data_IF_027476207199
#
_entry.id   IF_027476207199
#
_cell.length_a   1.000
_cell.length_b   1.000
_cell.length_c   1.000
_cell.angle_alpha   90.00
_cell.angle_beta   90.00
_cell.angle_gamma   90.00
#
_symmetry.space_group_name_H-M   'P 1'
#
loop_
_entity.id
_entity.type
_entity.pdbx_description
1 polymer ?
#
# COMPACT_ATOMS: atom_id res chain seq x y z
N UNK A 1 75.07 1.42 -21.95
CA UNK A 1 74.25 2.76 -21.90
C UNK A 1 73.07 2.15 -22.39
N UNK A 2 71.87 2.22 -21.10
CA UNK A 2 70.33 1.68 -21.14
C UNK A 2 70.19 2.84 -20.73
N UNK A 3 69.24 3.93 -21.19
CA UNK A 3 68.21 4.85 -21.07
C UNK A 3 67.18 4.21 -20.60
N UNK A 4 66.73 4.82 -19.37
CA UNK A 4 65.20 4.32 -18.92
C UNK A 4 64.47 5.83 -19.00
N UNK A 5 63.59 5.82 -20.30
CA UNK A 5 62.17 6.41 -20.01
C UNK A 5 61.68 6.34 -19.33
N UNK A 6 61.35 7.04 -17.84
CA UNK A 6 60.13 7.38 -17.18
C UNK A 6 59.04 8.02 -17.85
N UNK A 7 58.05 7.02 -17.87
CA UNK A 7 56.68 7.51 -18.30
C UNK A 7 55.79 8.05 -16.90
N UNK A 8 55.54 8.90 -16.78
CA UNK A 8 54.76 9.72 -16.11
C UNK A 8 52.95 9.64 -16.20
N UNK A 9 52.51 8.51 -15.93
CA UNK A 9 50.98 8.83 -15.51
C UNK A 9 50.38 9.58 -14.88
N UNK A 10 49.96 10.58 -15.75
CA UNK A 10 48.97 11.32 -14.75
C UNK A 10 47.54 10.85 -14.54
N UNK A 11 47.42 10.73 -13.08
CA UNK A 11 46.22 10.21 -12.63
C UNK A 11 45.41 11.40 -12.47
N UNK A 12 44.40 11.45 -13.05
CA UNK A 12 43.20 12.41 -13.33
C UNK A 12 42.11 11.55 -12.35
N UNK A 13 42.51 12.57 -10.60
CA UNK A 13 41.08 12.09 -9.92
C UNK A 13 40.02 12.61 -10.09
N UNK A 14 38.99 12.25 -11.21
CA UNK A 14 37.82 12.76 -11.17
C UNK A 14 36.90 12.78 -9.96
N UNK A 15 37.22 14.03 -9.24
CA UNK A 15 36.19 14.18 -8.20
C UNK A 15 34.87 13.87 -8.56
N UNK A 16 33.90 12.91 -7.91
CA UNK A 16 32.72 12.68 -8.70
C UNK A 16 32.16 13.74 -7.21
N UNK A 17 31.71 14.55 -7.69
CA UNK A 17 31.10 15.60 -6.76
C UNK A 17 30.15 14.85 -5.96
N UNK A 18 29.96 14.56 -4.96
CA UNK A 18 28.83 14.25 -4.09
C UNK A 18 27.69 15.79 -3.90
N UNK A 19 27.01 16.07 -4.74
CA UNK A 19 25.74 16.71 -4.63
C UNK A 19 25.29 16.28 -3.58
N UNK A 20 25.66 16.89 -2.38
CA UNK A 20 25.17 17.14 -1.02
C UNK A 20 23.37 17.03 -1.50
N UNK A 21 22.39 16.22 -1.24
CA UNK A 21 20.77 16.80 -1.83
C UNK A 21 20.77 18.19 -0.22
N UNK A 22 20.41 18.94 -1.53
CA UNK A 22 20.01 20.03 -0.21
C UNK A 22 18.25 20.23 -0.40
N UNK A 23 17.90 20.50 0.53
CA UNK A 23 16.51 20.21 0.48
C UNK A 23 15.77 21.98 -0.10
N UNK A 24 14.92 21.66 -1.22
CA UNK A 24 15.29 23.06 -2.29
C UNK A 24 13.53 23.44 -2.63
N UNK A 25 13.75 24.59 -2.49
CA UNK A 25 12.11 24.99 -2.60
C UNK A 25 11.81 24.75 -4.47
N UNK A 26 13.11 24.81 -5.19
CA UNK A 26 12.51 24.48 -6.68
C UNK A 26 12.12 23.16 -6.97
N UNK A 27 12.71 22.06 -6.10
CA UNK A 27 11.92 21.22 -6.27
C UNK A 27 10.23 21.06 -5.97
N UNK A 28 10.41 21.64 -5.30
CA UNK A 28 9.00 21.56 -4.64
C UNK A 28 8.23 21.94 -5.84
N UNK A 29 8.26 23.16 -6.28
CA UNK A 29 7.66 23.90 -7.14
C UNK A 29 7.71 23.04 -8.04
N UNK A 30 8.86 22.42 -8.92
CA UNK A 30 9.02 21.39 -9.97
C UNK A 30 7.11 20.45 -9.73
N UNK A 31 7.39 19.55 -8.35
CA UNK A 31 6.83 18.31 -8.35
C UNK A 31 5.14 18.87 -8.05
N UNK A 32 5.05 20.14 -7.58
CA UNK A 32 3.64 20.87 -7.38
C UNK A 32 2.89 20.72 -9.11
N UNK A 33 4.07 21.35 -9.59
CA UNK A 33 3.68 21.60 -10.69
C UNK A 33 3.08 20.33 -12.13
N UNK A 34 4.33 19.34 -11.68
CA UNK A 34 4.86 18.15 -12.85
C UNK A 34 3.65 16.92 -12.29
N UNK A 35 3.76 16.58 -10.89
CA UNK A 35 3.24 15.72 -10.46
C UNK A 35 2.20 15.41 -9.36
N UNK A 36 2.04 16.29 -8.74
CA UNK A 36 0.98 16.61 -7.66
C UNK A 36 -0.64 17.33 -8.31
N UNK A 37 -0.74 17.13 -9.11
CA UNK A 37 -1.97 17.71 -9.25
C UNK A 37 -3.06 16.35 -10.58
N UNK A 38 -4.15 16.06 -10.48
CA UNK A 38 -4.98 16.94 -9.69
C UNK A 38 -5.27 16.60 -8.01
N UNK A 39 -5.56 17.81 -7.58
CA UNK A 39 -5.27 18.30 -6.14
C UNK A 39 -6.65 18.94 -5.48
N UNK A 40 -7.14 18.39 -4.37
CA UNK A 40 -8.48 19.75 -3.71
C UNK A 40 -7.50 21.34 -2.95
N UNK A 41 -6.00 20.78 -2.60
CA UNK A 41 -5.52 21.92 -2.55
C UNK A 41 -4.94 22.75 -4.01
N UNK A 42 -4.88 23.82 -3.82
CA UNK A 42 -4.71 24.73 -4.50
C UNK A 42 -3.34 24.43 -4.60
N UNK A 43 -2.33 24.95 -5.92
CA UNK A 43 -1.10 25.36 -5.97
C UNK A 43 0.06 25.68 -4.78
N UNK A 44 -0.87 27.08 -4.33
CA UNK A 44 -0.24 27.88 -3.13
C UNK A 44 -0.43 27.27 -1.96
N UNK A 45 -1.15 26.49 -1.81
CA UNK A 45 -1.53 25.77 -0.59
C UNK A 45 -0.47 24.49 -0.62
N UNK A 46 -0.43 23.90 -2.07
CA UNK A 46 0.70 22.73 -1.86
C UNK A 46 1.99 23.22 -1.52
N UNK A 47 2.15 24.08 -2.30
CA UNK A 47 3.85 24.97 -2.01
C UNK A 47 4.34 25.56 -0.88
N UNK A 48 3.08 25.51 0.10
CA UNK A 48 3.04 25.92 1.63
C UNK A 48 3.20 25.33 2.27
N UNK A 49 2.50 23.63 2.36
CA UNK A 49 3.10 22.63 2.82
C UNK A 49 4.02 22.05 2.30
N UNK A 50 4.63 21.90 1.18
CA UNK A 50 5.98 21.85 0.99
C UNK A 50 7.16 22.56 1.80
N UNK A 51 6.76 24.06 1.81
CA UNK A 51 7.85 24.43 2.34
C UNK A 51 7.66 24.24 4.03
N UNK A 52 6.97 23.65 4.71
CA UNK A 52 6.94 23.16 5.95
C UNK A 52 8.19 21.79 6.17
N UNK A 53 7.66 20.81 4.90
CA UNK A 53 8.21 19.79 4.88
C UNK A 53 9.71 20.38 4.82
N UNK A 54 9.95 21.00 4.25
CA UNK A 54 11.64 21.90 3.93
C UNK A 54 12.18 21.85 5.02
N UNK A 55 11.44 22.50 6.22
CA UNK A 55 11.98 23.46 7.14
C UNK A 55 12.07 22.33 8.55
N UNK A 56 11.12 21.28 8.28
CA UNK A 56 10.70 19.97 9.41
C UNK A 56 12.43 19.24 8.94
N UNK A 57 12.45 19.09 7.75
CA UNK A 57 13.37 17.89 7.47
C UNK A 57 15.19 18.48 7.38
N UNK A 58 14.87 20.10 7.65
CA UNK A 58 16.76 20.82 7.48
C UNK A 58 17.38 19.40 8.80
N UNK A 59 16.88 19.44 10.03
CA UNK A 59 17.83 18.74 11.06
C UNK A 59 18.34 17.69 10.45
N UNK A 60 17.48 16.63 9.28
CA UNK A 60 17.58 15.51 9.05
C UNK A 60 18.37 15.06 7.46
N UNK A 61 18.76 16.40 7.12
CA UNK A 61 19.40 16.55 5.47
C UNK A 61 20.84 15.55 5.26
N UNK A 62 20.47 14.55 4.72
CA UNK A 62 21.07 13.17 3.93
C UNK A 62 21.12 12.48 4.87
N UNK A 63 20.30 12.10 6.16
CA UNK A 63 20.07 10.71 6.57
C UNK A 63 19.48 10.10 5.54
N UNK A 64 19.60 8.42 5.95
CA UNK A 64 18.97 7.41 4.86
C UNK A 64 18.30 6.99 5.31
N UNK A 65 17.44 6.92 5.02
CA UNK A 65 15.51 6.00 5.46
C UNK A 65 15.31 4.59 4.33
N UNK A 66 15.04 3.56 5.43
CA UNK A 66 15.23 2.38 4.57
C UNK A 66 13.58 1.61 4.34
N UNK A 67 12.91 2.00 3.46
CA UNK A 67 11.36 1.70 3.68
C UNK A 67 11.00 0.22 2.75
N UNK A 68 10.51 -0.60 3.52
CA UNK A 68 9.51 -1.75 2.83
C UNK A 68 8.50 -2.05 2.61
N UNK A 69 7.70 -2.33 1.08
CA UNK A 69 6.50 -2.61 0.68
C UNK A 69 6.54 -3.40 -0.12
N UNK A 70 5.13 -4.10 -0.38
CA UNK A 70 4.95 -5.03 -0.96
C UNK A 70 4.96 -4.81 -2.54
N UNK A 71 4.77 -5.41 -4.08
CA UNK A 71 5.29 -5.35 -5.21
C UNK A 71 3.49 -5.07 -5.53
N UNK A 72 2.90 -4.07 -5.72
CA UNK A 72 1.63 -3.97 -6.03
C UNK A 72 2.23 -2.41 -7.09
N UNK A 73 1.26 -1.93 -7.96
CA UNK A 73 0.97 -0.50 -8.83
C UNK A 73 1.43 0.66 -7.88
N UNK A 74 0.56 0.64 -6.56
CA UNK A 74 0.90 1.89 -5.91
C UNK A 74 2.02 2.11 -5.27
N UNK A 75 2.33 0.91 -4.59
CA UNK A 75 3.95 1.30 -4.08
C UNK A 75 5.02 1.06 -4.77
N UNK A 76 5.19 0.50 -6.22
CA UNK A 76 5.71 1.02 -7.62
C UNK A 76 5.96 2.61 -7.64
N UNK A 77 4.85 2.61 -7.81
CA UNK A 77 4.52 4.01 -7.82
C UNK A 77 5.13 5.11 -7.03
N UNK A 78 5.17 4.84 -5.51
CA UNK A 78 5.73 5.55 -4.36
C UNK A 78 7.27 5.64 -4.46
N UNK A 79 7.53 4.06 -4.81
CA UNK A 79 9.20 3.80 -4.92
C UNK A 79 9.63 4.76 -5.83
N UNK A 80 9.31 4.67 -7.28
CA UNK A 80 9.89 5.40 -8.35
C UNK A 80 9.83 6.34 -8.47
N UNK A 81 8.88 7.34 -8.07
CA UNK A 81 8.10 8.95 -8.21
C UNK A 81 7.96 9.25 -6.96
N UNK A 82 7.29 8.86 -6.18
CA UNK A 82 6.93 9.89 -4.56
C UNK A 82 8.63 9.54 -3.96
N UNK A 83 9.26 8.71 -3.55
CA UNK A 83 10.48 8.50 -3.29
C UNK A 83 11.34 9.50 -3.51
N UNK A 84 11.26 9.68 -4.95
CA UNK A 84 12.40 10.80 -5.45
C UNK A 84 11.85 12.01 -5.48
N UNK A 85 10.61 12.56 -5.29
CA UNK A 85 9.93 13.94 -5.13
C UNK A 85 10.44 14.03 -3.43
N UNK A 86 9.81 13.47 -2.65
CA UNK A 86 10.53 13.36 -1.05
C UNK A 86 12.09 13.54 -1.16
N UNK A 87 13.19 12.96 -2.10
CA UNK A 87 14.60 12.99 -1.65
C UNK A 87 14.97 14.52 -1.88
N UNK A 88 14.32 14.84 -3.34
CA UNK A 88 14.54 16.06 -3.83
C UNK A 88 14.31 17.79 -2.96
N UNK A 89 12.74 17.23 -2.20
CA UNK A 89 12.26 18.46 -1.50
C UNK A 89 12.92 18.79 -0.18
N UNK A 90 13.28 17.47 0.60
CA UNK A 90 14.05 17.23 1.70
C UNK A 90 15.17 17.07 2.02
N UNK A 91 16.04 16.38 1.14
CA UNK A 91 17.05 15.47 1.44
C UNK A 91 18.14 15.11 2.06
N UNK A 92 16.82 14.42 2.46
CA UNK A 92 16.65 12.57 2.91
C UNK A 92 16.50 11.43 2.06
N UNK A 93 17.27 10.98 1.90
CA UNK A 93 17.25 9.87 1.03
C UNK A 93 16.46 8.65 1.75
N UNK A 94 15.81 7.73 0.48
CA UNK A 94 14.87 6.82 1.10
C UNK A 94 15.40 5.55 -0.11
N UNK A 95 15.89 4.83 0.90
CA UNK A 95 15.90 3.19 -0.32
C UNK A 95 14.35 2.76 0.10
N UNK A 96 13.68 2.84 -1.07
CA UNK A 96 11.99 2.10 -1.10
C UNK A 96 12.67 0.69 -1.32
N UNK A 97 12.81 -0.57 -0.55
CA UNK A 97 12.62 -1.79 -1.07
C UNK A 97 10.91 -2.47 -1.35
N UNK A 98 10.96 -3.06 -2.75
CA UNK A 98 9.55 -3.63 -3.28
C UNK A 98 9.75 -5.69 -2.98
N UNK A 99 9.01 -6.08 -2.24
CA UNK A 99 8.86 -7.53 -1.74
C UNK A 99 8.02 -8.20 -2.35
N UNK A 100 7.90 -9.32 -2.07
CA UNK A 100 6.36 -9.68 -2.19
C UNK A 100 5.47 -9.92 -0.61
N UNK A 101 4.06 -9.75 -0.75
CA UNK A 101 3.82 -9.52 0.44
C UNK A 101 3.93 -10.79 1.77
N UNK A 102 3.87 -11.61 1.57
CA UNK A 102 4.28 -12.74 2.10
C UNK A 102 5.88 -12.41 3.03
N UNK A 103 6.35 -11.97 1.79
CA UNK A 103 7.82 -11.58 2.20
C UNK A 103 8.31 -10.32 3.12
N UNK A 104 7.51 -9.42 3.06
CA UNK A 104 7.45 -8.07 3.83
C UNK A 104 7.03 -8.26 4.89
N UNK A 105 5.28 -9.29 5.46
CA UNK A 105 5.24 -9.50 6.28
C UNK A 105 6.28 -10.13 7.47
N UNK A 106 7.10 -11.48 6.58
CA UNK A 106 8.21 -12.51 7.25
C UNK A 106 9.30 -11.43 7.78
N UNK A 107 9.69 -10.54 6.51
CA UNK A 107 10.65 -9.17 7.30
C UNK A 107 10.79 -8.95 8.33
N UNK A 108 9.37 -8.23 8.19
CA UNK A 108 8.95 -7.20 9.66
C UNK A 108 8.79 -8.00 10.44
N UNK A 109 8.29 -9.73 10.90
CA UNK A 109 7.90 -9.99 12.07
C UNK A 109 9.40 -10.26 12.39
N UNK A 110 10.45 -10.72 11.81
CA UNK A 110 12.01 -11.24 11.58
C UNK A 110 12.66 -9.86 12.68
N UNK A 111 12.41 -9.00 11.94
CA UNK A 111 13.26 -7.67 12.53
C UNK A 111 12.70 -7.79 14.27
N UNK A 112 10.81 -7.43 14.25
CA UNK A 112 10.65 -7.17 15.43
C UNK A 112 11.14 -8.47 16.73
N UNK A 113 10.63 -9.49 16.11
CA UNK A 113 11.56 -10.59 17.09
C UNK A 113 13.07 -10.72 17.31
N UNK A 114 13.99 -9.93 16.14
CA UNK A 114 15.15 -10.44 16.59
C UNK A 114 15.90 -9.11 17.27
N UNK A 115 15.06 -8.10 17.38
CA UNK A 115 15.63 -6.21 17.49
C UNK A 115 16.43 -5.70 16.93
N UNK A 116 16.63 -6.51 15.11
CA UNK A 116 17.37 -5.74 14.43
C UNK A 116 16.70 -5.17 13.38
N UNK A 117 16.90 -3.72 13.71
CA UNK A 117 16.47 -2.74 12.49
C UNK A 117 17.39 -2.57 11.46
N UNK A 118 16.45 -2.88 10.66
CA UNK A 118 16.73 -3.03 9.01
C UNK A 118 15.88 -2.11 8.03
N UNK A 119 14.62 -2.06 8.48
CA UNK A 119 13.86 -1.33 7.86
C UNK A 119 13.45 -0.20 8.55
N UNK A 120 13.28 1.47 8.26
CA UNK A 120 12.70 2.53 9.68
C UNK A 120 11.50 2.57 9.36
N UNK A 121 11.08 2.18 7.89
CA UNK A 121 9.08 2.43 7.62
C UNK A 121 8.86 0.85 6.98
N UNK A 122 7.78 0.86 6.74
CA UNK A 122 7.20 -0.39 6.29
C UNK A 122 5.66 -0.34 5.81
N UNK A 123 5.03 -0.78 4.37
CA UNK A 123 3.67 -0.88 4.07
C UNK A 123 3.38 -1.90 4.75
N UNK A 124 1.95 -2.15 5.26
CA UNK A 124 1.63 -3.52 5.37
C UNK A 124 0.03 -3.09 6.30
N UNK A 125 -0.78 -4.43 5.58
CA UNK A 125 -2.09 -4.71 5.84
C UNK A 125 -1.98 -4.37 7.50
N UNK A 126 -3.16 -3.69 7.32
CA UNK A 126 -3.87 -3.41 9.24
C UNK A 126 -4.31 -4.84 9.72
N UNK A 127 -4.08 -5.88 9.09
CA UNK A 127 -4.21 -7.37 10.05
C UNK A 127 -3.40 -7.67 10.73
N UNK A 128 -2.20 -6.85 11.21
CA UNK A 128 -1.22 -6.83 12.24
C UNK A 128 -1.05 -5.53 13.07
N UNK A 129 -2.13 -4.69 13.12
CA UNK A 129 -2.52 -4.07 14.08
C UNK A 129 -2.42 -4.26 15.62
N UNK A 130 -3.21 -5.03 15.77
CA UNK A 130 -3.23 -6.19 17.21
C UNK A 130 -1.99 -6.71 17.58
N UNK A 131 -1.05 -7.39 16.88
CA UNK A 131 0.21 -7.55 17.10
C UNK A 131 0.99 -6.24 17.14
N UNK A 132 1.47 -5.16 16.49
CA UNK A 132 1.99 -3.64 16.90
C UNK A 132 1.62 -3.26 17.38
N UNK A 133 0.32 -3.44 18.36
CA UNK A 133 0.61 -2.49 20.03
C UNK A 133 0.31 -3.74 20.90
N UNK A 134 0.32 -4.43 20.82
CA UNK A 134 0.39 -5.76 22.11
C UNK A 134 1.91 -5.65 22.26
N UNK A 135 2.84 -5.91 21.58
CA UNK A 135 4.21 -6.03 21.43
C UNK A 135 4.95 -5.12 21.72
N UNK A 136 4.42 -3.57 21.41
CA UNK A 136 4.79 -2.22 21.18
C UNK A 136 5.92 -2.02 20.40
N UNK A 137 6.14 -2.76 19.50
CA UNK A 137 7.45 -3.00 18.18
C UNK A 137 7.17 -2.05 17.20
N UNK A 138 6.22 -1.51 17.10
CA UNK A 138 5.69 0.07 16.27
C UNK A 138 5.97 1.47 17.01
N UNK A 139 5.74 2.64 16.43
CA UNK A 139 6.07 3.54 17.29
C UNK A 139 4.44 3.90 17.20
N UNK A 140 4.09 4.34 18.66
CA UNK A 140 2.77 4.76 18.89
C UNK A 140 2.77 5.97 18.32
N UNK A 141 1.96 6.44 17.03
CA UNK A 141 2.17 7.50 16.72
C UNK A 141 1.14 8.55 17.12
N UNK A 142 0.43 8.17 18.17
CA UNK A 142 -0.80 9.33 18.97
C UNK A 142 0.54 10.12 19.61
N UNK A 143 1.37 9.42 20.80
CA UNK A 143 2.06 9.42 21.73
C UNK A 143 3.02 10.41 20.77
N UNK A 144 3.45 9.88 19.77
CA UNK A 144 4.82 10.82 19.35
C UNK A 144 4.60 12.15 18.44
N UNK A 145 3.50 11.89 18.34
CA UNK A 145 3.04 13.47 17.49
C UNK A 145 2.23 14.35 18.56
N UNK A 146 1.77 13.91 19.88
CA UNK A 146 1.43 14.98 20.56
C UNK A 146 2.97 15.45 21.65
N UNK A 147 3.88 14.37 21.85
CA UNK A 147 5.14 14.49 22.05
C UNK A 147 6.81 14.81 21.72
N UNK A 148 7.27 13.99 21.80
CA UNK A 148 8.76 14.11 21.09
C UNK A 148 8.57 14.10 19.40
N UNK A 149 7.64 13.78 18.66
CA UNK A 149 7.81 14.18 17.54
C UNK A 149 6.79 15.69 16.69
N UNK A 150 6.31 16.24 17.99
CA UNK A 150 5.80 17.39 17.73
C UNK A 150 5.75 18.44 16.90
N UNK A 151 7.47 19.31 17.00
CA UNK A 151 7.92 20.06 15.83
C UNK A 151 8.17 19.30 14.74
N UNK A 152 7.66 17.69 14.28
CA UNK A 152 7.96 17.49 12.72
C UNK A 152 6.21 16.53 12.53
N UNK A 153 5.48 16.99 13.67
CA UNK A 153 3.84 16.26 12.84
C UNK A 153 3.80 18.24 11.90
N UNK A 154 3.06 17.56 10.51
CA UNK A 154 2.79 18.98 9.87
C UNK A 154 1.28 19.45 10.71
N UNK A 155 1.23 20.86 10.93
CA UNK A 155 -0.09 21.18 11.49
C UNK A 155 -1.53 21.35 10.62
N UNK A 156 -0.95 20.91 9.38
CA UNK A 156 -1.99 20.59 8.67
C UNK A 156 -2.67 19.39 8.46
N UNK A 157 -2.10 17.99 9.20
CA UNK A 157 -2.77 16.81 9.00
C UNK A 157 -3.65 16.91 9.81
N UNK A 158 -4.71 16.12 8.90
CA UNK A 158 -5.81 16.26 9.29
C UNK A 158 -6.32 14.81 9.71
N UNK A 159 -6.27 14.20 10.61
CA UNK A 159 -6.33 12.98 10.85
C UNK A 159 -7.52 12.09 10.43
N UNK A 160 -8.48 13.30 10.76
CA UNK A 160 -10.29 12.77 10.11
C UNK A 160 -10.96 12.89 9.01
N UNK A 161 -9.88 13.51 7.75
CA UNK A 161 -10.04 13.53 6.88
C UNK A 161 -9.32 12.27 5.76
N UNK A 162 -8.80 11.37 6.85
CA UNK A 162 -8.39 10.33 6.56
C UNK A 162 -9.70 8.49 6.14
N UNK A 163 -9.96 8.18 5.70
CA UNK A 163 -10.37 6.89 5.32
C UNK A 163 -9.89 5.68 6.47
N UNK A 164 -10.50 4.97 6.96
CA UNK A 164 -9.68 3.74 7.51
C UNK A 164 -9.31 4.09 8.73
N UNK A 165 -9.36 4.85 9.19
CA UNK A 165 -8.13 5.03 10.72
C UNK A 165 -8.62 4.21 11.87
N UNK A 166 -9.46 3.66 11.59
CA UNK A 166 -9.55 2.42 12.52
C UNK A 166 -9.16 1.32 12.80
N UNK A 167 -8.74 1.31 11.27
CA UNK A 167 -8.07 -0.25 10.91
C UNK A 167 -6.51 -0.04 11.60
N UNK A 168 -6.25 0.90 11.51
CA UNK A 168 -4.88 1.75 12.15
C UNK A 168 -4.57 2.17 13.62
N UNK A 169 -5.64 2.33 13.76
CA UNK A 169 -5.94 2.30 15.62
C UNK A 169 -5.80 0.81 16.49
N UNK A 170 -5.00 1.19 17.26
CA UNK A 170 -4.66 -0.32 18.20
C UNK A 170 -5.86 -0.40 19.06
N UNK A 171 -6.56 -1.23 19.74
CA UNK A 171 -7.45 -1.76 20.78
C UNK A 171 -7.61 -0.83 21.98
N UNK A 172 -6.21 -0.27 22.57
CA UNK A 172 -6.00 0.83 23.39
C UNK A 172 -6.27 2.15 23.18
N UNK A 173 -6.99 2.30 21.62
CA UNK A 173 -7.13 3.70 21.18
C UNK A 173 -6.15 4.92 20.34
N UNK A 174 -5.03 3.69 20.23
CA UNK A 174 -3.86 4.62 19.66
C UNK A 174 -3.33 4.44 18.52
N UNK A 175 -3.12 5.49 17.88
CA UNK A 175 -2.56 4.96 16.15
C UNK A 175 -1.47 4.49 15.76
N UNK A 176 -0.99 3.69 15.41
CA UNK A 176 -0.07 2.52 15.15
C UNK A 176 0.85 2.68 13.86
N UNK A 177 -0.21 3.02 12.70
CA UNK A 177 -0.55 3.27 11.12
C UNK A 177 -1.14 4.67 10.80
N UNK A 178 0.03 4.77 9.66
CA UNK A 178 -0.83 6.10 8.94
C UNK A 178 -1.51 5.25 8.13
N UNK A 179 -3.03 5.45 7.14
CA UNK A 179 -3.79 5.03 5.89
C UNK A 179 -3.09 5.19 4.90
N UNK A 180 -2.99 4.66 4.36
CA UNK A 180 -1.89 4.58 2.57
C UNK A 180 -3.08 4.12 1.31
N UNK A 181 -3.58 3.01 1.66
CA UNK A 181 -4.71 3.25 0.84
C UNK A 181 -6.06 2.22 1.67
N UNK A 182 -6.90 2.41 0.63
CA UNK A 182 -8.04 1.69 1.01
C UNK A 182 -8.58 0.26 -0.08
N UNK A 183 -8.98 -0.51 0.45
CA UNK A 183 -9.66 -1.70 -0.30
C UNK A 183 -11.25 -2.06 -0.28
N UNK A 184 -11.85 -2.23 -1.16
CA UNK A 184 -12.85 -2.81 -1.10
C UNK A 184 -13.23 -4.09 -1.88
N UNK A 185 -13.97 -4.96 -1.36
CA UNK A 185 -14.05 -6.40 -1.93
C UNK A 185 -15.33 -6.22 -2.76
N UNK A 186 -14.96 -6.29 -4.21
CA UNK A 186 -16.31 -6.58 -5.19
C UNK A 186 -16.33 -7.58 -5.27
N UNK A 187 -17.78 -7.49 -5.99
CA UNK A 187 -18.18 -9.14 -6.61
C UNK A 187 -17.96 -8.05 -8.32
N UNK A 188 -17.09 -8.85 -9.01
CA UNK A 188 -16.74 -9.04 -10.44
C UNK A 188 -17.55 -9.90 -11.22
N UNK A 189 -18.24 -9.65 -12.28
CA UNK A 189 -18.80 -10.44 -13.07
C UNK A 189 -18.87 -9.83 -14.75
N UNK A 190 -18.76 -11.23 -15.32
CA UNK A 190 -19.02 -11.03 -16.72
C UNK A 190 -20.97 -10.27 -16.80
N UNK A 191 -20.90 -8.73 -17.06
CA UNK A 191 -21.84 -8.29 -17.36
C UNK A 191 -22.52 -8.57 -18.76
N UNK A 192 -21.81 -9.16 -19.97
CA UNK A 192 -21.94 -9.35 -21.48
C UNK A 192 -22.55 -10.94 -20.99
N UNK A 193 -22.36 -11.66 -20.33
CA UNK A 193 -22.80 -13.25 -19.98
C UNK A 193 -24.24 -13.08 -19.38
N UNK A 194 -24.20 -12.44 -18.01
CA UNK A 194 -25.81 -12.08 -17.31
C UNK A 194 -26.50 -11.36 -17.91
N UNK A 195 -26.39 -10.59 -18.98
CA UNK A 195 -27.13 -9.88 -19.70
C UNK A 195 -27.52 -10.38 -21.28
N UNK A 196 -26.88 -12.32 -21.37
CA UNK A 196 -27.43 -12.71 -22.43
C UNK A 196 -29.30 -13.75 -21.65
N UNK A 197 -29.88 -13.22 -23.29
CA UNK A 197 -31.45 -14.19 -22.37
C UNK A 197 -31.51 -15.52 -22.46
N UNK A 198 -30.30 -16.22 -22.92
CA UNK A 198 -30.41 -17.76 -23.08
C UNK A 198 -29.72 -18.48 -21.60
N UNK A 199 -28.85 -17.16 -21.47
CA UNK A 199 -28.85 -17.81 -19.86
C UNK A 199 -29.37 -17.63 -18.75
N UNK A 200 -30.05 -15.97 -19.01
CA UNK A 200 -31.34 -15.77 -18.05
C UNK A 200 -32.49 -16.98 -17.88
N UNK A 201 -32.57 -17.55 -18.90
CA UNK A 201 -34.01 -18.33 -19.40
C UNK A 201 -33.24 -19.82 -18.55
N UNK A 202 -32.08 -20.25 -18.78
CA UNK A 202 -31.78 -20.86 -18.24
C UNK A 202 -31.56 -21.18 -16.88
N UNK A 203 -30.97 -20.57 -16.49
CA UNK A 203 -31.01 -19.88 -15.40
C UNK A 203 -32.05 -19.80 -14.38
N UNK A 204 -32.80 -19.30 -14.64
CA UNK A 204 -34.39 -18.90 -14.40
C UNK A 204 -35.24 -20.26 -13.92
N UNK A 205 -35.10 -20.93 -15.20
CA UNK A 205 -35.50 -22.10 -15.25
C UNK A 205 -34.85 -23.40 -13.90
N UNK A 206 -33.88 -23.28 -13.83
CA UNK A 206 -32.87 -24.09 -12.55
C UNK A 206 -33.24 -24.00 -11.41
N UNK A 207 -33.21 -22.48 -11.07
CA UNK A 207 -32.58 -21.79 -9.95
C UNK A 207 -34.11 -21.30 -9.40
N UNK A 208 -35.20 -20.75 -10.06
CA UNK A 208 -36.47 -20.43 -9.69
C UNK A 208 -36.50 -18.82 -9.79
N UNK A 209 -35.25 -17.72 -9.74
CA UNK A 209 -35.35 -16.20 -9.65
C UNK A 209 -34.23 -15.89 -10.73
N UNK A 210 -34.45 -14.36 -10.85
CA UNK A 210 -33.84 -14.35 -12.27
C UNK A 210 -31.96 -14.00 -12.31
N UNK A 211 -30.89 -14.18 -12.67
CA UNK A 211 -28.78 -14.04 -13.14
C UNK A 211 -28.92 -12.96 -12.87
N UNK A 212 -28.39 -12.18 -11.82
CA UNK A 212 -28.49 -10.83 -11.30
C UNK A 212 -26.80 -11.05 -10.35
N UNK A 213 -26.35 -10.06 -9.89
CA UNK A 213 -25.63 -9.75 -8.81
C UNK A 213 -26.26 -10.51 -7.58
N UNK A 214 -24.99 -11.37 -6.91
CA UNK A 214 -25.91 -12.21 -5.90
C UNK A 214 -26.26 -11.34 -4.50
N UNK A 215 -27.54 -11.75 -4.08
CA UNK A 215 -28.02 -11.28 -2.57
C UNK A 215 -27.42 -11.28 -1.29
N UNK A 216 -26.83 -12.97 -1.89
CA UNK A 216 -26.37 -13.52 -0.40
C UNK A 216 -25.55 -14.46 -0.93
N UNK A 217 -24.70 -15.60 -0.01
CA UNK A 217 -24.05 -16.59 -0.53
C UNK A 217 -24.30 -17.62 -0.72
N UNK A 218 -25.96 -18.06 -1.18
CA UNK A 218 -26.67 -19.21 -1.19
C UNK A 218 -26.74 -18.88 -3.43
N UNK A 219 -26.88 -17.45 -3.17
CA UNK A 219 -27.02 -17.14 -5.10
C UNK A 219 -25.32 -16.67 -5.40
N UNK A 220 -24.36 -16.89 -4.75
CA UNK A 220 -23.49 -16.78 -5.57
C UNK A 220 -23.04 -18.05 -5.41
N UNK A 221 -23.78 -19.33 -4.63
CA UNK A 221 -23.62 -20.39 -4.94
C UNK A 221 -24.24 -21.19 -5.96
N UNK A 222 -25.23 -20.58 -6.18
CA UNK A 222 -25.98 -21.20 -7.47
C UNK A 222 -25.42 -20.62 -8.95
N UNK A 223 -24.92 -19.02 -8.64
CA UNK A 223 -24.40 -18.45 -9.51
C UNK A 223 -22.85 -19.46 -10.24
N UNK A 224 -22.05 -19.96 -8.85
CA UNK A 224 -20.76 -20.38 -9.40
C UNK A 224 -20.79 -21.73 -9.74
N UNK A 225 -21.97 -22.65 -9.53
CA UNK A 225 -22.28 -23.72 -9.93
C UNK A 225 -23.21 -23.81 -11.32
N UNK A 226 -24.03 -22.81 -11.64
CA UNK A 226 -24.93 -22.74 -13.26
C UNK A 226 -23.45 -22.21 -13.96
N UNK A 227 -22.70 -21.45 -14.16
CA UNK A 227 -21.58 -21.36 -15.17
C UNK A 227 -20.60 -22.75 -15.27
N UNK A 228 -20.44 -22.87 -13.75
CA UNK A 228 -18.95 -23.99 -13.70
C UNK A 228 -19.73 -25.44 -14.00
N UNK A 229 -21.15 -25.90 -13.85
CA UNK A 229 -21.66 -27.06 -14.19
C UNK A 229 -22.48 -27.26 -14.77
N UNK A 230 -23.23 -26.46 -15.29
CA UNK A 230 -24.24 -26.40 -16.91
C UNK A 230 -23.88 -25.77 -17.77
N UNK A 231 -23.51 -23.96 -18.06
CA UNK A 231 -22.25 -23.94 -18.89
C UNK A 231 -21.45 -24.00 -19.32
N UNK A 232 -20.32 -24.47 -18.52
CA UNK A 232 -19.10 -24.59 -19.08
C UNK A 232 -18.52 -24.06 -20.04
N UNK A 233 -18.80 -23.55 -21.25
CA UNK A 233 -18.54 -23.06 -22.52
C UNK A 233 -19.01 -21.68 -23.07
N UNK A 234 -18.40 -20.89 -23.07
CA UNK A 234 -18.89 -19.61 -23.83
C UNK A 234 -17.85 -19.64 -25.15
N UNK A 235 -18.33 -19.58 -26.68
CA UNK A 235 -17.62 -19.21 -27.57
C UNK A 235 -16.38 -19.66 -27.85
N UNK A 236 -16.67 -21.48 -27.39
CA UNK A 236 -15.34 -22.39 -27.43
C UNK A 236 -14.56 -22.39 -26.39
N UNK A 237 -14.30 -21.49 -25.13
CA UNK A 237 -13.51 -21.37 -24.22
C UNK A 237 -14.43 -21.78 -23.08
N UNK A 238 -13.88 -22.42 -21.87
CA UNK A 238 -14.01 -23.20 -20.84
C UNK A 238 -14.00 -21.62 -20.39
N UNK A 239 -15.30 -22.01 -19.05
CA UNK A 239 -15.37 -20.73 -18.24
C UNK A 239 -15.83 -21.15 -16.69
N UNK A 240 -15.50 -21.15 -15.93
CA UNK A 240 -15.47 -21.05 -14.43
C UNK A 240 -16.61 -20.18 -13.63
N UNK A 241 -17.71 -20.42 -12.97
CA UNK A 241 -18.28 -19.80 -12.64
C UNK A 241 -17.79 -19.24 -11.03
N UNK A 242 -16.74 -19.38 -10.69
CA UNK A 242 -15.99 -18.65 -9.66
C UNK A 242 -14.22 -19.03 -9.87
N UNK A 243 -13.95 -17.57 -8.97
CA UNK A 243 -12.39 -17.29 -8.97
C UNK A 243 -11.90 -16.37 -7.64
N UNK A 244 -11.48 -16.96 -6.85
CA UNK A 244 -10.49 -16.30 -5.50
C UNK A 244 -9.48 -16.96 -5.12
N UNK A 245 -9.08 -16.70 -4.38
CA UNK A 245 -7.63 -16.66 -3.40
C UNK A 245 -7.64 -18.35 -2.98
N UNK A 246 -6.69 -19.35 -3.68
CA UNK A 246 -7.47 -20.47 -3.85
C UNK A 246 -5.11 -20.92 -3.42
N UNK A 247 -4.76 -20.03 -3.57
CA UNK A 247 -3.03 -20.16 -3.17
C UNK A 247 -2.58 -20.50 -1.67
N UNK A 248 -1.94 -21.10 -1.47
CA UNK A 248 -1.28 -21.20 -0.01
C UNK A 248 -0.77 -19.86 0.66
N UNK A 249 -1.26 -19.20 0.75
CA UNK A 249 -0.55 -17.92 1.50
C UNK A 249 -1.74 -17.10 2.82
N UNK A 250 -1.03 -16.50 2.97
CA UNK A 250 -1.63 -15.88 4.55
C UNK A 250 -2.96 -15.23 4.40
N UNK A 251 -3.18 -14.39 3.45
CA UNK A 251 -4.26 -14.14 3.03
C UNK A 251 -5.57 -15.30 2.64
N UNK A 252 -5.05 -16.24 2.51
CA UNK A 252 -6.18 -17.36 2.51
C UNK A 252 -6.81 -17.45 3.46
N UNK A 253 -6.65 -17.57 4.42
CA UNK A 253 -7.56 -17.01 6.11
C UNK A 253 -8.26 -16.49 6.41
N UNK A 254 -7.89 -15.36 6.08
CA UNK A 254 -8.88 -14.24 5.96
C UNK A 254 -10.07 -14.46 4.72
N UNK A 255 -10.13 -14.35 3.44
CA UNK A 255 -10.67 -14.97 3.09
C UNK A 255 -11.43 -16.06 3.08
N UNK A 256 -11.40 -16.87 3.54
CA UNK A 256 -12.26 -18.23 4.09
C UNK A 256 -13.32 -17.39 5.27
N UNK A 257 -12.22 -16.53 6.51
CA UNK A 257 -12.98 -16.20 7.49
C UNK A 257 -14.05 -15.04 7.19
N UNK A 258 -14.03 -14.27 6.01
CA UNK A 258 -14.75 -13.69 5.82
C UNK A 258 -16.10 -13.82 5.40
N UNK A 259 -16.35 -14.89 4.83
CA UNK A 259 -17.46 -15.58 3.88
C UNK A 259 -18.40 -15.82 5.29
N UNK A 260 -17.57 -16.97 6.12
CA UNK A 260 -18.01 -17.70 7.09
C UNK A 260 -18.51 -16.59 8.10
N UNK A 261 -17.84 -14.92 8.74
CA UNK A 261 -18.06 -14.77 9.42
C UNK A 261 -19.31 -13.80 9.13
N UNK A 262 -19.36 -13.41 7.84
CA UNK A 262 -20.99 -12.61 7.37
C UNK A 262 -22.10 -13.60 7.42
N UNK A 263 -21.61 -14.98 6.87
CA UNK A 263 -22.79 -15.93 7.13
C UNK A 263 -23.28 -16.04 8.39
N UNK A 264 -22.61 -15.85 9.49
CA UNK A 264 -22.62 -16.00 10.87
C UNK A 264 -23.24 -14.65 11.61
N UNK A 265 -23.03 -13.30 10.37
CA UNK A 265 -23.92 -12.51 10.95
C UNK A 265 -23.09 -11.44 11.85
N UNK A 266 -21.60 -11.76 11.44
CA UNK A 266 -20.70 -11.01 11.91
C UNK A 266 -20.74 -9.54 11.47
N UNK A 267 -20.23 -8.58 11.98
CA UNK A 267 -19.57 -7.14 11.17
C UNK A 267 -18.82 -6.95 11.24
N UNK A 268 -18.24 -5.44 10.52
CA UNK A 268 -17.16 -5.54 10.22
C UNK A 268 -15.76 -5.33 11.33
N UNK A 269 -15.95 -5.46 12.47
CA UNK A 269 -14.99 -5.85 13.08
C UNK A 269 -15.17 -7.59 13.67
N UNK A 270 -15.33 -8.98 12.73
CA UNK A 270 -16.00 -9.94 13.56
C UNK A 270 -16.74 -9.95 14.69
N UNK A 271 -17.17 -8.96 15.03
CA UNK A 271 -18.93 -9.77 15.80
C UNK A 271 -19.72 -9.25 15.73
N UNK A 272 -20.71 -10.13 16.22
CA UNK A 272 -22.06 -10.69 15.73
C UNK A 272 -22.92 -9.06 16.01
#
# INVERSE_FOLDING_TARGET
MRKYLLSAVAVSAVIAGSTTAIADEAAAQKWVDQEFQPSVLSKSEQLSEMKWFINASKPFVGMEVNVLSEGIPTHSYESEVLTKAFEEITGIKVNHQILGEGEVVQAVQTQMQTGRNLYDAYVNDSDLIGTHSRLQLAVNLTDFMAGSGADVTNPGLDLDDFMGTQFTTGPDGDLYQMPDQQFANLYWFRKDWFDRTDLQDAFKAKYGYDLGVPVNWSAYEDIAEFFSKDVKEIDGNTIYGHMDYGKRAPDLGWRMTDAWLSMAGAGSKGEP
#
